data_IF_373427358418
#
_entry.id   IF_373427358418
#
_cell.length_a   1.000
_cell.length_b   1.000
_cell.length_c   1.000
_cell.angle_alpha   90.00
_cell.angle_beta   90.00
_cell.angle_gamma   90.00
#
_symmetry.space_group_name_H-M   'P 1'
#
loop_
_entity.id
_entity.type
_entity.pdbx_description
1 polymer ?
#
# COMPACT_ATOMS: atom_id res chain seq x y z
N UNK A 1 -14.38 -21.85 12.64
CA UNK A 1 -14.85 -20.19 11.15
C UNK A 1 -13.47 -19.55 11.64
N UNK A 2 -12.62 -19.27 10.69
CA UNK A 2 -11.38 -18.73 10.88
C UNK A 2 -11.33 -18.09 9.58
N UNK A 3 -12.77 -17.07 9.56
CA UNK A 3 -12.63 -15.65 8.54
C UNK A 3 -11.52 -14.62 8.93
N UNK A 4 -9.68 -15.26 8.64
CA UNK A 4 -9.14 -14.08 9.05
C UNK A 4 -9.35 -13.56 7.55
N UNK A 5 -9.92 -12.39 7.62
CA UNK A 5 -9.84 -11.39 6.56
C UNK A 5 -8.46 -10.87 6.13
N UNK A 6 -8.09 -11.70 5.38
CA UNK A 6 -6.67 -11.51 5.10
C UNK A 6 -6.85 -9.75 3.63
N UNK A 7 -6.20 -9.27 3.94
CA UNK A 7 -6.61 -8.10 2.77
C UNK A 7 -5.39 -8.12 1.91
N UNK A 8 -5.57 -9.09 0.61
CA UNK A 8 -4.49 -8.68 -0.35
C UNK A 8 -4.48 -7.81 -1.57
N UNK A 9 -3.08 -7.09 -1.53
CA UNK A 9 -3.02 -6.39 -2.73
C UNK A 9 -2.41 -7.21 -3.87
N UNK A 10 -3.31 -6.85 -4.93
CA UNK A 10 -2.51 -7.45 -5.98
C UNK A 10 -2.46 -6.06 -6.81
N UNK A 11 -0.95 -6.09 -8.00
CA UNK A 11 -0.78 -5.16 -8.79
C UNK A 11 -1.06 -5.86 -10.20
N UNK A 12 -1.99 -5.24 -10.79
CA UNK A 12 -2.03 -5.73 -12.79
C UNK A 12 -0.96 -4.47 -12.64
N UNK A 13 0.04 -5.05 -13.76
CA UNK A 13 1.02 -3.90 -14.60
C UNK A 13 0.27 -4.40 -16.02
N UNK A 14 -0.01 -3.66 -16.92
CA UNK A 14 -0.01 -3.67 -18.23
C UNK A 14 1.05 -3.02 -19.53
N UNK A 15 2.23 -3.78 -19.57
CA UNK A 15 2.91 -3.14 -19.69
C UNK A 15 2.73 -3.00 -21.83
N UNK A 16 1.74 -2.67 -22.42
CA UNK A 16 1.19 -2.82 -23.32
C UNK A 16 1.52 -4.13 -24.70
N UNK A 17 2.38 -5.11 -24.17
CA UNK A 17 2.49 -6.29 -24.53
C UNK A 17 1.82 -7.27 -23.66
N UNK A 18 2.33 -7.57 -22.76
CA UNK A 18 1.39 -8.53 -21.75
C UNK A 18 0.78 -7.33 -20.49
N UNK A 19 -0.45 -8.41 -19.45
CA UNK A 19 -0.72 -7.85 -18.33
C UNK A 19 -0.10 -8.91 -17.48
N UNK A 20 0.85 -8.31 -16.37
CA UNK A 20 1.71 -8.96 -15.06
C UNK A 20 0.69 -8.92 -14.02
N UNK A 21 0.13 -10.03 -13.14
CA UNK A 21 -0.38 -10.19 -11.95
C UNK A 21 0.29 -10.23 -10.52
N UNK A 22 0.88 -9.14 -9.96
CA UNK A 22 1.79 -9.23 -8.51
C UNK A 22 0.89 -9.55 -7.61
N UNK A 23 1.45 -10.37 -6.73
CA UNK A 23 0.87 -10.59 -5.11
C UNK A 23 1.50 -9.74 -4.17
N UNK A 24 1.25 -8.13 -3.62
CA UNK A 24 2.30 -7.54 -2.95
C UNK A 24 1.67 -7.58 -1.57
N UNK A 25 2.44 -7.86 -0.85
CA UNK A 25 2.50 -8.53 0.82
C UNK A 25 1.99 -6.79 1.47
N UNK A 26 1.15 -7.03 2.51
CA UNK A 26 1.19 -5.98 3.24
C UNK A 26 1.86 -6.30 5.02
N UNK A 27 2.55 -5.56 4.78
CA UNK A 27 3.50 -5.98 6.04
C UNK A 27 2.67 -5.98 7.76
N UNK A 28 2.72 -6.19 8.98
CA UNK A 28 2.30 -6.09 9.53
C UNK A 28 3.08 -5.01 10.37
N UNK A 29 2.24 -4.12 10.70
CA UNK A 29 2.47 -3.01 11.57
C UNK A 29 1.70 -2.82 12.69
N UNK A 30 2.46 -2.35 14.37
CA UNK A 30 1.79 -1.74 15.36
C UNK A 30 1.81 -0.94 15.79
N UNK A 31 2.02 0.09 15.36
CA UNK A 31 2.17 1.74 15.81
C UNK A 31 2.64 2.26 14.53
N UNK A 32 2.36 3.74 14.63
CA UNK A 32 2.15 4.75 13.56
C UNK A 32 3.18 4.78 12.69
N UNK A 33 4.35 4.56 13.28
CA UNK A 33 5.71 4.81 12.77
C UNK A 33 5.89 3.53 11.96
N UNK A 34 5.68 2.40 12.30
CA UNK A 34 5.55 0.99 11.52
C UNK A 34 5.26 1.10 10.35
N UNK A 35 3.69 1.83 10.40
CA UNK A 35 2.26 2.14 9.42
C UNK A 35 2.94 3.30 8.44
N UNK A 36 3.45 4.10 8.76
CA UNK A 36 3.76 5.15 8.02
C UNK A 36 5.54 4.70 7.56
N UNK A 37 6.41 3.82 7.94
CA UNK A 37 7.39 2.54 6.71
C UNK A 37 6.63 2.18 6.07
N UNK A 38 5.73 1.35 6.16
CA UNK A 38 4.98 0.41 5.05
C UNK A 38 4.21 1.19 4.44
N UNK A 39 3.65 2.50 4.63
CA UNK A 39 3.24 3.32 3.72
C UNK A 39 4.06 4.24 2.55
N UNK A 40 5.00 4.33 3.38
CA UNK A 40 6.79 4.85 2.47
C UNK A 40 6.89 3.69 1.18
N UNK A 41 7.30 2.03 1.80
CA UNK A 41 7.42 1.16 1.19
C UNK A 41 6.25 0.90 0.13
N UNK A 42 4.95 0.57 0.21
CA UNK A 42 4.20 0.37 -0.94
C UNK A 42 4.04 1.70 -1.81
N UNK A 43 4.27 3.06 -1.24
CA UNK A 43 4.36 4.07 -2.55
C UNK A 43 5.92 3.99 -3.60
N UNK A 44 6.48 3.57 -2.40
CA UNK A 44 8.32 3.99 -3.74
C UNK A 44 8.69 2.46 -3.99
N UNK A 45 8.27 1.36 -3.33
CA UNK A 45 8.73 0.23 -4.19
C UNK A 45 7.50 -0.62 -4.72
N UNK A 46 6.71 -0.42 -4.67
CA UNK A 46 5.49 -1.21 -5.21
C UNK A 46 4.49 -0.27 -6.08
N UNK A 47 4.95 0.82 -5.89
CA UNK A 47 4.37 1.68 -7.22
C UNK A 47 2.95 2.50 -6.82
N UNK A 48 2.75 1.84 -5.45
CA UNK A 48 0.92 2.50 -5.45
C UNK A 48 0.65 3.82 -5.27
N UNK A 49 -0.59 4.13 -5.15
CA UNK A 49 -1.22 5.25 -5.60
C UNK A 49 -1.26 6.30 -4.44
N UNK A 50 -1.29 7.30 -4.49
CA UNK A 50 -1.27 7.80 -2.81
C UNK A 50 -2.63 7.56 -2.43
N UNK A 51 -4.00 7.79 -3.43
CA UNK A 51 -4.85 7.90 -3.47
C UNK A 51 -5.72 6.05 -3.24
N UNK A 52 -5.30 5.28 -3.09
CA UNK A 52 -4.93 3.89 -3.01
C UNK A 52 -4.82 3.89 -1.64
N UNK A 53 -3.59 3.99 -0.88
CA UNK A 53 -3.17 3.93 0.21
C UNK A 53 -3.53 4.66 1.37
N UNK A 54 -4.58 6.09 1.13
CA UNK A 54 -5.28 6.70 1.61
C UNK A 54 -6.73 5.87 2.04
N UNK A 55 -7.25 5.22 0.94
CA UNK A 55 -8.22 4.14 1.18
C UNK A 55 -7.84 2.71 1.97
N UNK A 56 -6.92 2.47 1.50
CA UNK A 56 -6.44 1.24 2.44
C UNK A 56 -6.16 0.80 3.50
N UNK A 57 -5.43 2.07 3.99
CA UNK A 57 -4.91 2.65 5.76
C UNK A 57 -6.06 3.48 6.39
N UNK A 58 -7.53 3.90 5.62
CA UNK A 58 -8.16 4.83 6.58
C UNK A 58 -7.42 5.75 6.57
N UNK A 59 -7.16 6.39 5.84
CA UNK A 59 -6.60 7.61 6.45
C UNK A 59 -6.88 8.89 5.18
N UNK A 60 -6.90 10.17 5.10
CA UNK A 60 -6.84 10.91 3.81
C UNK A 60 -5.37 11.17 2.95
N UNK A 61 -5.83 11.38 1.94
CA UNK A 61 -4.70 11.57 0.71
C UNK A 61 -3.85 12.25 1.20
N UNK A 62 -3.92 13.76 1.66
CA UNK A 62 -2.93 14.65 2.50
C UNK A 62 -2.30 13.91 3.47
N UNK A 63 -2.47 12.79 4.34
CA UNK A 63 -2.09 12.74 5.33
C UNK A 63 -1.25 11.47 4.96
N UNK A 64 -1.26 10.70 3.94
CA UNK A 64 -0.34 9.96 2.96
C UNK A 64 0.77 10.98 2.67
N UNK A 65 0.47 12.02 1.67
CA UNK A 65 1.25 13.10 1.21
C UNK A 65 2.81 13.73 1.89
N UNK A 66 1.48 13.80 3.48
CA UNK A 66 2.77 14.41 4.22
C UNK A 66 3.95 12.76 4.64
N UNK A 67 3.23 12.01 5.13
CA UNK A 67 4.17 10.41 5.47
C UNK A 67 4.89 10.22 4.57
N UNK A 68 5.00 10.08 2.93
CA UNK A 68 6.12 9.89 2.32
C UNK A 68 6.67 10.88 1.79
N UNK A 69 6.30 12.46 2.24
CA UNK A 69 7.36 13.60 2.11
C UNK A 69 8.26 13.56 3.71
N UNK A 70 7.71 13.04 4.54
CA UNK A 70 8.66 13.49 5.77
C UNK A 70 10.16 12.41 5.69
N UNK A 71 11.26 13.18 5.60
CA UNK A 71 12.62 12.23 5.32
C UNK A 71 12.70 11.09 6.76
#
# INVERSE_FOLDING_TARGET
MNSEGRRKIIVLRDNGCNVTAEEVKLNPFKDKESRNAEIKRLYNEEGLSQKFLANLFGITQPSVSVIIKQK
#
